data_IF_171924941281
#
_entry.id   IF_171924941281
#
_cell.length_a   1.000
_cell.length_b   1.000
_cell.length_c   1.000
_cell.angle_alpha   90.00
_cell.angle_beta   90.00
_cell.angle_gamma   90.00
#
_symmetry.space_group_name_H-M   'P 1'
#
loop_
_entity.id
_entity.type
_entity.pdbx_description
1 polymer ?
#
# COMPACT_ATOMS: atom_id res chain seq x y z
N UNK A 1 15.11 2.81 -3.48
CA UNK A 1 14.39 2.56 -4.59
C UNK A 1 13.29 2.81 -5.07
N UNK A 2 12.71 2.58 -6.73
CA UNK A 2 11.70 2.88 -6.75
C UNK A 2 10.61 1.83 -6.35
N UNK A 3 9.16 2.22 -6.73
CA UNK A 3 8.03 1.21 -6.08
C UNK A 3 8.15 0.00 -7.44
N UNK A 4 8.57 0.13 -8.18
CA UNK A 4 8.97 -1.57 -9.11
C UNK A 4 10.04 -2.49 -8.61
N UNK A 5 10.91 -1.74 -8.35
CA UNK A 5 12.44 -2.59 -7.91
C UNK A 5 11.86 -2.84 -6.04
N UNK A 6 10.50 -2.46 -5.76
CA UNK A 6 10.58 -2.51 -4.06
C UNK A 6 9.29 -3.73 -4.61
N UNK A 7 8.49 -4.13 -5.42
CA UNK A 7 7.66 -4.76 -5.84
C UNK A 7 8.44 -6.62 -6.46
N UNK A 8 9.28 -5.98 -7.01
CA UNK A 8 10.71 -7.66 -7.36
C UNK A 8 10.95 -7.87 -6.68
N UNK A 9 11.95 -7.27 -5.55
CA UNK A 9 12.24 -7.38 -3.95
C UNK A 9 11.41 -7.98 -3.57
N UNK A 10 9.78 -7.85 -3.03
CA UNK A 10 8.88 -8.84 -2.73
C UNK A 10 8.82 -10.14 -3.43
N UNK A 11 8.48 -10.06 -4.48
CA UNK A 11 8.45 -11.09 -5.28
C UNK A 11 9.34 -12.25 -5.20
N UNK A 12 11.10 -11.69 -5.19
CA UNK A 12 12.28 -12.26 -5.36
C UNK A 12 12.08 -12.73 -3.42
N UNK A 13 11.71 -12.30 -2.32
CA UNK A 13 11.25 -12.96 -1.48
C UNK A 13 10.86 -13.59 -0.96
N UNK A 14 9.58 -13.52 -1.48
CA UNK A 14 8.02 -14.89 -1.26
C UNK A 14 8.48 -15.54 -2.18
N UNK A 15 9.35 -15.97 -3.42
CA UNK A 15 9.42 -17.06 -3.87
C UNK A 15 10.74 -17.81 -2.90
N UNK A 16 11.55 -17.11 -2.81
CA UNK A 16 12.99 -17.90 -1.69
C UNK A 16 12.26 -18.34 -0.65
N UNK A 17 11.13 -17.35 0.21
CA UNK A 17 10.91 -18.02 1.73
C UNK A 17 9.74 -19.35 0.98
N UNK A 18 8.87 -19.18 -0.04
CA UNK A 18 8.15 -20.20 0.15
C UNK A 18 8.58 -21.73 -0.82
N UNK A 19 9.89 -21.60 -1.12
CA UNK A 19 10.79 -22.46 -1.70
C UNK A 19 10.97 -23.57 -0.73
N UNK A 20 11.14 -25.08 -1.18
CA UNK A 20 11.07 -26.01 -0.31
C UNK A 20 12.49 -27.02 -1.24
N UNK A 21 12.92 -27.60 -0.39
CA UNK A 21 13.90 -28.76 -0.59
C UNK A 21 13.32 -29.93 -1.02
N UNK A 22 13.86 -30.91 -1.52
CA UNK A 22 13.24 -32.27 -1.88
C UNK A 22 12.65 -33.32 -1.31
N UNK A 23 12.90 -32.72 0.16
CA UNK A 23 12.18 -33.39 1.40
C UNK A 23 11.04 -32.71 1.60
N UNK A 24 10.70 -31.35 1.50
CA UNK A 24 9.81 -30.90 1.98
C UNK A 24 9.96 -29.32 3.25
N UNK A 25 11.48 -29.49 3.51
CA UNK A 25 11.80 -28.30 4.33
C UNK A 25 11.97 -26.98 3.82
N UNK A 26 11.81 -26.10 4.36
CA UNK A 26 11.89 -24.56 3.94
C UNK A 26 13.31 -24.48 3.23
N UNK A 27 13.94 -23.90 2.32
CA UNK A 27 15.05 -23.80 1.96
C UNK A 27 15.30 -22.45 2.53
N UNK A 28 14.84 -21.75 3.13
CA UNK A 28 15.08 -20.59 3.87
C UNK A 28 14.22 -20.68 5.44
N UNK A 29 15.15 -21.27 6.56
CA UNK A 29 14.54 -21.32 7.55
C UNK A 29 13.34 -20.57 8.01
N UNK A 30 12.49 -20.95 8.82
CA UNK A 30 11.27 -20.02 9.33
C UNK A 30 11.56 -18.84 9.93
N UNK A 31 12.36 -19.09 11.00
CA UNK A 31 13.44 -18.38 11.92
C UNK A 31 14.07 -17.18 11.14
N UNK A 32 14.68 -17.06 10.03
CA UNK A 32 15.08 -16.36 9.34
C UNK A 32 14.43 -15.93 8.17
N UNK A 33 13.25 -15.86 7.95
CA UNK A 33 12.12 -15.40 6.59
C UNK A 33 11.83 -14.20 7.54
N UNK A 34 12.74 -12.84 7.30
CA UNK A 34 12.10 -11.59 8.11
C UNK A 34 10.68 -11.03 7.68
N UNK A 35 10.03 -10.59 8.25
CA UNK A 35 8.89 -9.11 7.48
C UNK A 35 9.77 -8.03 6.65
N UNK A 36 8.85 -7.48 5.90
CA UNK A 36 9.37 -6.68 5.15
C UNK A 36 9.04 -5.54 5.60
N UNK A 37 9.53 -4.60 5.73
CA UNK A 37 8.89 -3.30 6.11
C UNK A 37 9.14 -1.98 4.56
N UNK A 38 8.37 -1.45 4.45
CA UNK A 38 8.75 -0.65 3.25
C UNK A 38 7.86 0.43 3.81
N UNK A 39 9.19 1.02 4.00
CA UNK A 39 8.96 3.13 4.45
C UNK A 39 9.13 3.97 2.88
N UNK A 40 7.90 4.83 2.74
CA UNK A 40 8.00 5.52 1.62
C UNK A 40 6.59 6.84 1.74
N UNK A 41 6.98 7.63 1.52
CA UNK A 41 5.96 8.64 1.22
C UNK A 41 4.29 8.38 1.04
N UNK A 42 3.44 8.90 0.79
CA UNK A 42 2.16 8.56 0.88
C UNK A 42 1.74 8.51 -0.56
N UNK A 43 0.36 7.98 -1.29
CA UNK A 43 0.73 8.10 -2.16
C UNK A 43 1.18 7.67 -3.43
N UNK A 44 2.44 6.68 -3.37
CA UNK A 44 3.12 5.97 -4.07
C UNK A 44 2.61 4.79 -4.62
N UNK A 45 1.67 4.10 -4.34
CA UNK A 45 1.28 2.86 -4.61
C UNK A 45 1.81 1.78 -3.84
N UNK A 46 1.75 1.78 -2.70
CA UNK A 46 2.20 0.84 -1.60
C UNK A 46 1.28 -0.71 -1.62
N UNK A 47 0.33 -0.27 -1.40
CA UNK A 47 -1.07 -0.92 -1.34
C UNK A 47 -1.44 -1.35 -2.17
N UNK A 48 -1.42 -0.74 -3.60
CA UNK A 48 -1.23 -1.17 -5.10
C UNK A 48 -0.55 -2.15 -5.71
N UNK A 49 1.01 -2.35 -5.10
CA UNK A 49 1.82 -3.41 -5.64
C UNK A 49 1.66 -5.11 -5.27
N UNK A 50 1.17 -4.66 -3.88
CA UNK A 50 0.37 -5.93 -2.69
C UNK A 50 -0.67 -6.91 -3.58
N UNK A 51 -1.56 -6.10 -3.99
CA UNK A 51 -2.75 -6.62 -4.87
C UNK A 51 -1.86 -7.08 -6.42
N UNK A 52 -1.28 -6.54 -7.06
CA UNK A 52 -0.30 -7.01 -8.18
C UNK A 52 0.14 -8.09 -8.17
N UNK A 53 1.24 -7.90 -6.73
CA UNK A 53 2.27 -9.37 -6.42
C UNK A 53 1.30 -10.63 -6.22
N UNK A 54 0.11 -9.86 -5.43
CA UNK A 54 -0.79 -11.44 -5.06
C UNK A 54 -1.25 -12.13 -6.23
N UNK A 55 -1.58 -10.98 -7.38
CA UNK A 55 -2.17 -12.07 -8.21
C UNK A 55 -1.28 -12.48 -9.44
N UNK A 56 -0.13 -12.11 -9.28
CA UNK A 56 1.26 -12.22 -10.31
C UNK A 56 1.69 -13.48 -10.00
N UNK A 57 1.80 -14.08 -8.41
CA UNK A 57 2.18 -14.98 -7.65
C UNK A 57 1.45 -16.02 -7.37
N UNK A 58 0.12 -15.76 -7.51
CA UNK A 58 -1.25 -16.92 -7.15
C UNK A 58 -1.25 -16.98 -5.80
N UNK A 59 -1.00 -15.72 -4.86
CA UNK A 59 -0.93 -16.55 -3.44
C UNK A 59 -2.40 -15.93 -2.81
N UNK A 60 -2.38 -15.49 -1.90
CA UNK A 60 -3.36 -15.04 -1.20
C UNK A 60 -3.09 -13.48 -0.46
N UNK A 61 -4.00 -12.86 -0.19
CA UNK A 61 -3.66 -11.89 0.48
C UNK A 61 -4.78 -11.03 1.21
N UNK A 62 -4.35 -10.72 2.20
CA UNK A 62 -5.02 -10.08 3.70
C UNK A 62 -4.30 -8.75 4.29
N UNK A 63 -5.05 -7.57 3.53
CA UNK A 63 -4.74 -6.07 4.10
C UNK A 63 -5.36 -5.69 4.94
N UNK A 64 -4.79 -5.03 6.08
CA UNK A 64 -5.10 -3.67 6.77
C UNK A 64 -4.57 -2.83 6.92
N UNK A 65 -5.50 -1.91 7.52
CA UNK A 65 -4.91 -0.56 7.61
C UNK A 65 -5.27 -0.49 9.47
N UNK A 66 -3.61 -0.63 10.02
CA UNK A 66 -3.55 -0.73 11.28
C UNK A 66 -3.96 0.61 12.34
N UNK A 67 -4.40 1.23 11.32
CA UNK A 67 -4.41 2.72 12.45
C UNK A 67 -6.25 2.88 12.94
N UNK A 68 -7.06 1.94 12.11
CA UNK A 68 -8.24 1.67 12.35
C UNK A 68 -8.85 0.46 13.81
N UNK A 69 -7.37 -0.33 14.17
CA UNK A 69 -7.29 -1.65 14.54
C UNK A 69 -7.10 -0.96 16.48
N UNK A 70 -7.78 -1.94 16.85
CA UNK A 70 -7.69 -1.52 18.58
C UNK A 70 -6.72 -3.22 19.30
N UNK A 71 -5.99 -2.63 20.42
CA UNK A 71 -5.45 -3.75 20.79
C UNK A 71 -5.98 -5.00 20.91
N UNK A 72 -7.37 -5.12 21.36
CA UNK A 72 -8.25 -6.13 21.49
C UNK A 72 -9.12 -6.63 19.83
N UNK A 73 -8.85 -6.09 18.86
CA UNK A 73 -8.96 -6.85 17.55
C UNK A 73 -7.97 -7.41 16.73
N UNK A 74 -6.85 -6.86 17.55
CA UNK A 74 -5.21 -7.73 16.99
C UNK A 74 -5.08 -8.57 17.97
N UNK A 75 -5.20 -8.92 19.24
CA UNK A 75 -4.60 -9.73 20.11
C UNK A 75 -5.91 -11.27 20.28
N UNK A 76 -7.15 -10.86 19.89
CA UNK A 76 -8.45 -10.95 20.35
C UNK A 76 -9.15 -10.69 21.79
N UNK A 77 -9.89 -11.24 21.92
CA UNK A 77 -10.64 -10.89 23.79
C UNK A 77 -10.28 -11.47 24.64
N UNK A 78 -10.09 -11.18 26.04
CA UNK A 78 -9.51 -12.07 27.22
C UNK A 78 -11.05 -13.03 27.73
N UNK A 79 -10.61 -14.05 27.33
CA UNK A 79 -11.54 -15.23 27.98
C UNK A 79 -11.17 -16.00 29.01
N UNK A 80 -11.76 -15.90 30.19
CA UNK A 80 -11.49 -17.11 31.45
C UNK A 80 -11.87 -18.53 30.68
N UNK A 81 -10.78 -19.15 30.80
CA UNK A 81 -10.71 -20.63 31.07
C UNK A 81 -10.65 -22.00 32.21
N UNK A 82 -11.57 -22.87 32.20
CA UNK A 82 -10.75 -23.74 33.49
C UNK A 82 -10.18 -25.22 32.84
N UNK A 83 -8.75 -25.10 33.04
CA UNK A 83 -8.16 -25.94 32.90
C UNK A 83 -8.03 -26.97 34.03
N UNK A 84 -7.82 -28.24 33.82
CA UNK A 84 -7.08 -29.16 35.01
C UNK A 84 -5.06 -29.28 34.80
N UNK A 85 -4.67 -28.43 35.48
CA UNK A 85 -3.05 -28.22 36.12
C UNK A 85 -2.76 -29.32 37.02
N UNK A 86 -2.17 -30.65 37.11
CA UNK A 86 -1.80 -31.63 38.16
C UNK A 86 -3.30 -32.11 39.12
N UNK A 87 -3.88 -32.30 38.26
CA UNK A 87 -5.39 -32.80 39.46
C UNK A 87 -6.20 -31.56 39.90
N UNK A 88 -5.68 -30.24 39.63
CA UNK A 88 -6.36 -29.49 40.49
C UNK A 88 -7.02 -28.61 39.25
N UNK A 89 -8.34 -28.30 39.22
CA UNK A 89 -9.00 -26.89 38.38
C UNK A 89 -8.74 -25.88 38.55
N UNK A 90 -7.88 -25.27 37.46
CA UNK A 90 -7.06 -23.23 37.55
C UNK A 90 -8.29 -22.76 37.04
N UNK A 91 -8.40 -21.52 36.98
CA UNK A 91 -9.04 -20.53 36.10
C UNK A 91 -7.74 -19.83 34.93
N UNK A 92 -7.33 -20.28 33.84
CA UNK A 92 -6.62 -19.53 33.11
C UNK A 92 -7.04 -18.14 32.30
N UNK A 93 -6.39 -17.00 31.45
CA UNK A 93 -7.17 -16.21 30.81
C UNK A 93 -6.63 -16.79 29.22
N UNK A 94 -7.60 -16.78 28.44
CA UNK A 94 -7.15 -17.04 27.32
C UNK A 94 -7.48 -16.29 26.14
N UNK A 95 -7.32 -15.77 24.94
CA UNK A 95 -7.41 -14.92 23.83
C UNK A 95 -8.55 -15.29 22.88
N UNK A 96 -9.61 -14.84 22.89
CA UNK A 96 -10.06 -15.05 21.05
C UNK A 96 -8.99 -15.31 20.16
N UNK A 97 -9.39 -15.85 19.17
CA UNK A 97 -8.79 -15.60 17.50
C UNK A 97 -8.13 -13.90 17.16
N UNK A 98 -7.67 -13.75 17.20
CA UNK A 98 -7.49 -12.29 16.69
C UNK A 98 -8.20 -12.50 15.32
N UNK A 99 -8.57 -11.28 14.83
CA UNK A 99 -8.96 -10.75 13.47
C UNK A 99 -8.35 -11.28 12.49
N UNK A 100 -7.30 -10.44 12.56
CA UNK A 100 -6.58 -10.64 11.66
C UNK A 100 -5.75 -11.74 11.32
N UNK A 101 -6.03 -13.17 12.45
CA UNK A 101 -5.57 -14.33 12.07
C UNK A 101 -6.27 -15.24 11.31
N UNK A 102 -7.76 -14.72 11.80
CA UNK A 102 -8.82 -15.31 11.40
C UNK A 102 -9.27 -15.36 10.23
N UNK A 103 -9.14 -14.03 9.25
CA UNK A 103 -8.93 -13.47 8.57
C UNK A 103 -8.06 -14.07 6.86
N UNK A 104 -6.97 -14.59 7.79
CA UNK A 104 -6.23 -15.31 6.62
C UNK A 104 -6.42 -16.66 6.41
N UNK A 105 -7.31 -17.12 7.66
CA UNK A 105 -7.77 -18.39 7.59
C UNK A 105 -9.10 -18.71 6.30
N UNK A 106 -9.72 -17.43 6.69
CA UNK A 106 -11.32 -17.08 5.97
C UNK A 106 -10.66 -16.77 4.33
N UNK A 107 -9.16 -16.37 3.83
CA UNK A 107 -9.34 -16.07 2.47
C UNK A 107 -9.02 -17.62 1.88
N UNK A 108 -7.84 -18.32 2.99
CA UNK A 108 -7.18 -19.78 2.43
C UNK A 108 -8.41 -20.86 2.36
N UNK A 109 -9.41 -20.63 2.93
CA UNK A 109 -10.92 -21.37 2.82
C UNK A 109 -12.11 -21.42 1.53
N UNK A 110 -11.76 -19.58 1.45
CA UNK A 110 -12.83 -18.57 0.45
C UNK A 110 -11.67 -19.56 -1.04
N UNK A 111 -10.87 -18.70 -1.37
CA UNK A 111 -9.59 -18.85 -2.26
C UNK A 111 -9.21 -20.09 -2.78
N UNK A 112 -8.96 -20.81 -1.62
CA UNK A 112 -8.19 -22.36 -1.69
C UNK A 112 -6.65 -21.67 -1.73
N UNK A 113 -6.05 -20.92 -1.79
CA UNK A 113 -4.67 -20.55 -1.74
C UNK A 113 -4.51 -20.59 -0.15
N UNK A 114 -3.27 -21.70 0.09
CA UNK A 114 -2.61 -21.81 1.26
C UNK A 114 -1.95 -20.68 1.81
N UNK A 115 -0.74 -20.27 0.76
CA UNK A 115 0.19 -19.39 0.96
C UNK A 115 -0.05 -17.87 0.50
N UNK A 116 0.27 -17.20 1.52
CA UNK A 116 -0.33 -15.36 1.18
C UNK A 116 0.74 -14.36 1.61
N UNK A 117 0.06 -13.18 1.66
CA UNK A 117 0.67 -12.38 2.04
C UNK A 117 -0.13 -11.68 3.03
N UNK A 118 0.24 -11.36 4.23
CA UNK A 118 -0.03 -10.32 5.26
C UNK A 118 0.09 -9.18 5.31
N UNK A 119 -0.39 -8.06 4.68
CA UNK A 119 -0.13 -6.17 4.15
C UNK A 119 -0.75 -6.01 5.55
N UNK A 120 0.18 -4.61 6.35
CA UNK A 120 -0.28 -4.21 7.17
C UNK A 120 0.03 -2.89 6.73
N UNK A 121 -0.77 -2.28 6.48
CA UNK A 121 -0.58 -0.45 6.31
C UNK A 121 -0.67 0.65 7.19
N UNK A 122 0.48 1.75 7.18
CA UNK A 122 0.12 2.66 8.57
C UNK A 122 0.76 1.95 9.75
N UNK A 123 1.61 1.02 9.86
CA UNK A 123 2.18 0.28 10.84
C UNK A 123 2.95 1.02 12.30
N UNK A 124 3.41 1.85 11.45
CA UNK A 124 3.73 3.17 12.22
C UNK A 124 2.87 4.47 12.97
N UNK A 125 2.00 4.33 12.20
CA UNK A 125 0.92 5.76 12.76
C UNK A 125 -0.13 4.78 13.81
N UNK A 126 0.07 3.66 14.24
CA UNK A 126 -0.57 2.89 15.55
C UNK A 126 -0.68 3.31 16.49
N UNK A 127 -1.78 3.02 17.59
CA UNK A 127 -1.68 3.77 18.70
C UNK A 127 -1.08 3.24 19.85
N UNK A 128 -0.86 3.97 20.74
CA UNK A 128 0.61 3.72 22.13
C UNK A 128 0.08 1.70 22.49
N UNK A 129 -1.35 1.85 22.74
CA UNK A 129 -1.43 0.48 23.38
C UNK A 129 -0.94 -0.52 22.49
N UNK A 130 -1.25 -0.34 20.71
CA UNK A 130 -1.53 -1.27 19.77
C UNK A 130 0.21 -1.55 19.67
N UNK A 131 1.00 -0.45 19.22
CA UNK A 131 2.23 -0.51 18.96
C UNK A 131 3.70 -1.53 19.45
N UNK A 132 3.15 -2.39 20.61
CA UNK A 132 4.24 -2.80 21.65
C UNK A 132 3.43 -4.51 20.35
N UNK A 133 2.25 -4.97 20.69
CA UNK A 133 1.72 -5.62 19.76
C UNK A 133 2.15 -5.96 18.37
N UNK A 134 2.24 -5.01 17.61
CA UNK A 134 2.68 -4.94 16.50
C UNK A 134 4.38 -4.85 16.15
N UNK A 135 5.07 -4.62 16.85
CA UNK A 135 6.69 -4.88 17.23
C UNK A 135 6.31 -6.67 17.51
N UNK A 136 5.74 -6.44 18.44
CA UNK A 136 5.86 -8.47 18.83
C UNK A 136 5.71 -9.22 17.32
N UNK A 137 4.31 -8.18 16.96
CA UNK A 137 4.30 -9.61 15.44
C UNK A 137 5.42 -9.55 14.26
N UNK A 138 6.03 -8.32 14.08
CA UNK A 138 7.02 -8.00 13.31
C UNK A 138 8.31 -9.35 13.45
N UNK A 139 8.66 -9.23 14.87
CA UNK A 139 9.55 -9.89 15.97
C UNK A 139 9.31 -11.07 16.16
N UNK A 140 8.46 -11.61 16.54
CA UNK A 140 8.23 -13.16 16.50
C UNK A 140 6.65 -13.73 15.60
N UNK A 141 6.47 -12.99 14.82
CA UNK A 141 5.41 -13.57 13.78
C UNK A 141 4.14 -14.32 14.47
N UNK A 142 3.71 -13.64 15.40
CA UNK A 142 2.69 -14.32 16.41
C UNK A 142 1.83 -12.82 17.08
N UNK A 143 0.05 -13.30 17.49
CA UNK A 143 -0.22 -12.03 18.48
C UNK A 143 -0.59 -13.56 19.53
N UNK A 144 0.24 -13.12 20.55
CA UNK A 144 -0.42 -13.77 21.70
C UNK A 144 0.80 -15.05 21.59
N UNK A 145 -0.10 -16.10 21.82
CA UNK A 145 -0.01 -17.82 21.70
C UNK A 145 -0.29 -17.31 20.22
N UNK A 146 -1.13 -16.85 19.35
CA UNK A 146 -1.26 -17.24 18.02
C UNK A 146 -0.23 -16.84 17.24
N UNK A 147 0.12 -17.85 16.18
CA UNK A 147 0.98 -17.99 15.03
C UNK A 147 0.04 -17.33 13.80
N UNK A 148 1.31 -16.51 13.06
CA UNK A 148 0.83 -16.22 11.51
C UNK A 148 1.45 -17.79 10.57
N UNK A 149 0.26 -18.24 9.69
CA UNK A 149 0.92 -19.56 9.34
C UNK A 149 2.10 -19.60 8.66
N UNK A 150 3.08 -20.58 8.60
CA UNK A 150 4.20 -20.06 8.22
C UNK A 150 4.48 -20.13 6.49
N UNK A 151 3.60 -20.39 5.52
CA UNK A 151 3.47 -19.94 3.75
C UNK A 151 3.03 -18.61 4.36
N UNK A 152 2.91 -17.80 4.86
CA UNK A 152 2.19 -15.79 4.75
C UNK A 152 3.27 -15.06 5.01
N UNK A 153 3.98 -14.48 4.09
CA UNK A 153 4.94 -13.26 4.67
C UNK A 153 4.18 -12.39 4.54
N UNK A 154 4.78 -11.52 5.80
CA UNK A 154 4.38 -10.07 6.51
C UNK A 154 5.12 -9.16 5.77
N UNK A 155 4.13 -8.52 5.39
CA UNK A 155 4.62 -7.02 4.75
C UNK A 155 3.95 -5.86 5.50
N UNK A 156 4.70 -5.44 5.97
CA UNK A 156 4.42 -3.68 6.98
C UNK A 156 4.55 -2.93 5.58
N UNK A 157 3.59 -2.21 6.05
CA UNK A 157 4.17 -0.40 5.49
C UNK A 157 4.06 0.56 6.50
N UNK A 158 4.60 2.07 6.07
CA UNK A 158 4.81 3.12 6.83
C UNK A 158 4.90 4.23 5.82
N UNK A 159 4.86 5.36 6.47
CA UNK A 159 5.29 6.88 6.23
C UNK A 159 6.24 7.15 6.77
N UNK A 160 7.19 7.95 6.19
CA UNK A 160 8.39 8.50 7.13
C UNK A 160 8.06 9.62 8.07
N UNK A 161 8.65 10.02 8.99
CA UNK A 161 7.99 11.10 9.91
C UNK A 161 7.98 12.48 9.37
N UNK A 162 8.58 12.73 8.08
CA UNK A 162 8.29 14.05 8.03
C UNK A 162 6.95 13.94 7.06
N UNK A 163 5.89 13.19 6.89
CA UNK A 163 4.82 13.14 6.33
C UNK A 163 3.48 13.43 7.38
N UNK A 164 3.91 12.48 8.65
CA UNK A 164 3.35 12.46 9.45
C UNK A 164 3.32 12.46 10.66
N UNK A 165 3.13 13.68 11.50
CA UNK A 165 3.50 13.85 12.94
C UNK A 165 3.51 12.42 13.83
N UNK A 166 2.47 11.74 13.55
CA UNK A 166 1.72 10.54 14.46
C UNK A 166 2.60 9.26 14.33
N UNK A 167 3.85 9.43 13.44
CA UNK A 167 4.87 8.46 13.21
C UNK A 167 5.76 8.06 14.38
N UNK A 168 6.03 7.07 14.71
CA UNK A 168 6.84 6.21 15.61
C UNK A 168 8.01 6.11 14.95
N UNK A 169 9.19 6.44 15.33
CA UNK A 169 10.31 5.43 14.65
C UNK A 169 10.20 4.05 15.36
N UNK A 170 10.55 3.40 14.55
CA UNK A 170 11.29 1.78 15.03
C UNK A 170 12.82 1.66 15.90
N UNK A 171 12.88 1.64 16.83
CA UNK A 171 14.27 0.83 17.06
C UNK A 171 14.64 0.11 16.50
N UNK A 172 16.11 0.02 16.81
CA UNK A 172 17.07 -0.80 16.60
C UNK A 172 16.93 -2.11 16.61
N UNK A 173 16.33 -2.69 17.44
CA UNK A 173 16.20 -4.04 17.54
C UNK A 173 14.91 -4.76 17.35
N UNK A 174 13.92 -4.19 16.48
CA UNK A 174 13.04 -4.34 15.82
C UNK A 174 13.28 -3.66 14.24
N UNK A 175 14.49 -3.10 13.90
CA UNK A 175 14.80 -3.03 12.34
C UNK A 175 16.04 -3.94 12.01
N UNK A 176 16.70 -4.79 13.01
CA UNK A 176 17.41 -5.47 12.75
C UNK A 176 16.11 -7.05 12.70
N UNK A 177 15.29 -6.73 13.20
CA UNK A 177 14.40 -8.28 12.81
C UNK A 177 13.59 -8.45 11.32
N UNK A 178 13.32 -6.91 10.68
CA UNK A 178 12.76 -6.95 9.47
C UNK A 178 13.78 -6.63 8.55
N UNK A 179 13.15 -6.60 7.41
CA UNK A 179 14.07 -6.08 6.23
C UNK A 179 13.38 -4.56 5.63
N UNK A 180 14.09 -4.36 6.09
CA UNK A 180 13.56 -2.55 5.30
C UNK A 180 13.65 -2.12 3.85
N UNK A 181 13.07 -1.54 3.32
CA UNK A 181 12.88 -1.08 2.37
C UNK A 181 12.38 0.37 2.01
N UNK A 182 12.94 1.46 1.80
CA UNK A 182 13.14 2.84 1.40
C UNK A 182 12.14 2.70 -0.01
N UNK A 183 11.13 3.19 -0.07
CA UNK A 183 10.73 4.05 -1.30
C UNK A 183 10.51 5.18 -1.49
N UNK A 184 11.25 5.49 -2.99
CA UNK A 184 10.50 6.83 -3.23
C UNK A 184 10.36 6.99 -4.31
N UNK A 185 9.38 8.40 -4.59
CA UNK A 185 8.50 7.95 -6.04
C UNK A 185 9.69 8.57 -6.99
N UNK A 186 9.16 7.82 -8.02
CA UNK A 186 9.79 7.99 -9.40
C UNK A 186 8.91 8.24 -10.77
N UNK A 187 9.11 9.36 -11.38
CA UNK A 187 8.09 9.74 -12.96
C UNK A 187 8.03 9.12 -13.94
N UNK A 188 9.26 7.68 -14.06
CA UNK A 188 9.64 7.59 -15.37
C UNK A 188 9.14 5.78 -15.17
N UNK A 189 8.87 5.28 -13.63
CA UNK A 189 8.34 4.24 -13.27
C UNK A 189 6.99 4.02 -13.45
N UNK A 190 6.39 5.49 -12.82
CA UNK A 190 4.61 5.84 -12.71
C UNK A 190 4.39 6.13 -14.12
N UNK A 191 5.07 6.35 -14.84
CA UNK A 191 4.58 6.79 -16.16
C UNK A 191 4.43 5.28 -17.50
N UNK A 192 5.07 4.55 -16.99
CA UNK A 192 4.82 2.92 -17.37
C UNK A 192 3.64 2.60 -16.89
N UNK A 193 3.51 2.67 -15.67
CA UNK A 193 1.92 2.16 -15.00
C UNK A 193 0.82 3.13 -15.57
N UNK A 194 0.99 4.60 -15.84
CA UNK A 194 -0.20 5.17 -16.22
C UNK A 194 -0.56 4.57 -17.69
N UNK A 195 0.45 4.43 -18.69
CA UNK A 195 0.23 3.53 -20.05
C UNK A 195 -0.85 2.58 -19.96
N UNK A 196 0.16 1.41 -18.79
CA UNK A 196 -0.74 0.26 -18.70
C UNK A 196 -2.61 0.78 -18.19
N UNK A 197 -2.62 1.55 -17.15
CA UNK A 197 -3.86 1.84 -16.48
C UNK A 197 -4.51 2.69 -17.47
N UNK A 198 -4.02 3.24 -18.70
CA UNK A 198 -4.79 4.36 -19.80
C UNK A 198 -5.33 5.62 -18.93
N UNK A 199 -3.78 6.19 -18.08
CA UNK A 199 -3.84 7.20 -17.33
C UNK A 199 -4.35 8.65 -18.55
N UNK A 200 -5.28 9.08 -18.18
CA UNK A 200 -5.48 10.49 -19.22
C UNK A 200 -4.25 11.23 -19.94
N UNK A 201 -4.58 11.47 -21.19
CA UNK A 201 -3.27 11.32 -21.76
C UNK A 201 -2.67 13.04 -21.44
N UNK A 202 -3.40 14.09 -21.03
CA UNK A 202 -3.27 15.69 -20.73
C UNK A 202 -2.29 15.76 -19.49
N UNK A 203 -3.04 14.44 -18.70
CA UNK A 203 -1.84 14.29 -17.04
C UNK A 203 -0.87 13.95 -17.76
N UNK A 204 -0.25 12.92 -18.55
CA UNK A 204 0.99 12.01 -18.94
C UNK A 204 2.12 13.10 -19.77
N UNK A 205 1.46 13.92 -20.35
CA UNK A 205 2.21 14.74 -21.80
C UNK A 205 2.55 15.59 -20.52
N UNK A 206 1.82 16.25 -19.63
CA UNK A 206 2.58 17.41 -18.77
C UNK A 206 3.43 16.77 -17.69
N UNK A 207 2.92 15.93 -17.77
CA UNK A 207 3.96 15.70 -15.93
C UNK A 207 5.33 14.85 -17.21
N UNK A 208 5.65 14.17 -18.46
CA UNK A 208 6.70 14.71 -19.25
C UNK A 208 7.41 15.46 -19.44
N UNK A 209 6.59 16.87 -19.36
CA UNK A 209 7.39 18.13 -19.71
C UNK A 209 7.71 19.08 -18.57
N UNK A 210 7.04 18.86 -17.53
CA UNK A 210 7.10 19.06 -16.12
C UNK A 210 7.15 18.21 -14.83
N UNK A 211 8.49 17.48 -15.22
CA UNK A 211 8.56 16.32 -14.16
C UNK A 211 8.71 16.35 -12.76
N UNK A 212 9.17 17.86 -12.02
CA UNK A 212 9.02 18.24 -10.83
C UNK A 212 7.64 18.64 -10.29
N UNK A 213 6.68 18.38 -11.08
CA UNK A 213 5.03 18.81 -10.37
C UNK A 213 4.63 17.27 -10.55
N UNK A 214 5.11 16.31 -10.46
CA UNK A 214 4.74 14.65 -10.08
C UNK A 214 4.58 13.98 -8.82
N UNK A 215 5.71 14.80 -7.72
CA UNK A 215 5.19 14.35 -6.54
C UNK A 215 6.26 15.68 -5.76
N UNK A 216 5.36 16.46 -4.94
CA UNK A 216 5.71 17.32 -4.22
C UNK A 216 5.16 17.34 -2.70
N UNK A 217 5.59 17.53 -1.71
CA UNK A 217 4.72 17.93 -0.29
C UNK A 217 5.68 18.83 0.61
N UNK A 218 4.80 19.86 0.43
CA UNK A 218 5.65 21.17 1.45
C UNK A 218 5.60 20.88 2.87
N UNK A 219 6.81 21.24 3.81
CA UNK A 219 6.04 21.05 5.20
C UNK A 219 6.31 22.40 6.19
N UNK A 220 6.13 23.24 5.31
CA UNK A 220 5.65 24.79 5.87
C UNK A 220 4.23 24.75 6.64
N UNK A 221 4.71 25.04 8.30
CA UNK A 221 4.24 24.90 9.06
C UNK A 221 2.65 25.35 9.19
N UNK A 222 2.03 25.91 8.33
CA UNK A 222 0.76 26.39 8.00
C UNK A 222 -0.28 26.17 7.21
N UNK A 223 0.59 25.68 5.51
CA UNK A 223 -0.27 25.19 5.12
C UNK A 223 0.21 24.00 4.06
N UNK A 224 -0.57 23.00 4.67
CA UNK A 224 0.24 21.56 3.57
C UNK A 224 -0.36 21.59 2.53
N UNK A 225 0.81 21.67 1.22
CA UNK A 225 0.41 21.77 -0.05
C UNK A 225 1.12 20.64 -0.99
N UNK A 226 0.71 19.37 -1.23
CA UNK A 226 1.42 18.47 -1.80
C UNK A 226 0.37 18.17 -3.15
N UNK A 227 1.35 17.39 -3.66
CA UNK A 227 0.98 16.66 -5.10
C UNK A 227 1.54 15.49 -4.97
N UNK A 228 0.74 14.58 -5.39
CA UNK A 228 0.81 12.60 -5.09
C UNK A 228 0.79 11.92 -6.38
N UNK A 229 1.10 10.73 -6.68
CA UNK A 229 0.83 10.04 -7.55
C UNK A 229 -0.07 9.71 -7.68
N UNK A 230 -0.86 9.36 -6.36
CA UNK A 230 -2.63 9.00 -6.11
C UNK A 230 -3.65 10.07 -6.78
N UNK A 231 -3.04 11.74 -6.37
CA UNK A 231 -3.78 12.55 -6.80
C UNK A 231 -3.96 12.83 -8.01
N UNK A 232 -3.01 12.54 -9.14
CA UNK A 232 -2.98 12.68 -10.81
C UNK A 232 -3.78 11.28 -11.08
N UNK A 233 -3.66 10.33 -10.44
CA UNK A 233 -4.62 9.32 -11.22
C UNK A 233 -6.29 10.23 -10.66
N UNK A 234 -6.60 9.59 -9.62
CA UNK A 234 -7.34 10.17 -8.96
C UNK A 234 -8.17 11.59 -10.13
N UNK A 235 -7.26 12.80 -10.52
CA UNK A 235 -7.53 13.42 -11.32
C UNK A 235 -7.58 12.95 -12.73
N UNK A 236 -7.37 11.79 -12.80
CA UNK A 236 -7.56 11.79 -14.49
C UNK A 236 -8.85 10.51 -14.61
N UNK A 237 -9.08 10.01 -13.39
CA UNK A 237 -10.64 9.32 -13.50
C UNK A 237 -11.62 9.82 -13.85
N UNK A 238 -11.45 11.29 -12.93
CA UNK A 238 -12.57 12.30 -13.22
C UNK A 238 -12.60 13.64 -14.31
N UNK A 239 -11.14 13.67 -15.23
CA UNK A 239 -11.23 14.67 -15.87
C UNK A 239 -11.66 13.59 -17.77
N UNK A 240 -11.47 12.07 -17.35
CA UNK A 240 -12.20 10.89 -18.54
C UNK A 240 -13.97 11.33 -18.25
N UNK A 241 -14.20 11.12 -16.91
CA UNK A 241 -15.82 11.17 -16.75
C UNK A 241 -16.06 12.54 -17.11
N UNK A 242 -15.61 13.38 -16.53
CA UNK A 242 -16.06 15.11 -16.87
C UNK A 242 -15.97 15.14 -18.81
N UNK A 243 -15.02 14.78 -18.91
CA UNK A 243 -15.02 14.88 -20.81
C UNK A 243 -16.52 14.12 -21.57
N UNK A 244 -16.52 13.02 -20.98
CA UNK A 244 -17.62 11.63 -21.74
C UNK A 244 -19.27 12.54 -21.28
N UNK A 245 -19.44 13.48 -19.50
CA UNK A 245 -20.01 14.18 -19.41
C UNK A 245 -20.51 15.63 -19.72
N UNK A 246 -19.78 15.87 -20.45
CA UNK A 246 -19.36 17.65 -21.18
C UNK A 246 -19.75 18.29 -19.77
N UNK A 247 -19.09 18.24 -19.13
CA UNK A 247 -18.69 19.06 -17.81
C UNK A 247 -17.52 19.94 -17.75
N UNK A 248 -17.78 21.06 -17.67
CA UNK A 248 -16.46 21.94 -17.51
C UNK A 248 -15.75 21.48 -16.43
N UNK A 249 -14.29 21.27 -17.16
CA UNK A 249 -12.71 21.34 -16.13
C UNK A 249 -12.41 22.92 -15.78
N UNK A 250 -12.82 23.03 -14.10
CA UNK A 250 -12.11 24.48 -13.73
C UNK A 250 -10.60 24.18 -13.29
N UNK A 251 -10.60 25.07 -12.54
CA UNK A 251 -8.89 25.09 -12.09
C UNK A 251 -9.34 24.70 -9.99
N UNK A 252 -10.71 25.22 -9.89
CA UNK A 252 -11.22 24.98 -8.53
C UNK A 252 -11.46 22.86 -8.33
N UNK A 253 -11.79 22.51 -9.49
CA UNK A 253 -12.05 20.97 -9.62
C UNK A 253 -10.43 20.67 -9.54
N UNK A 254 -9.36 20.97 -10.61
CA UNK A 254 -7.98 20.30 -10.64
C UNK A 254 -7.30 20.88 -9.07
N UNK A 255 -7.19 22.01 -8.25
CA UNK A 255 -7.16 22.01 -7.20
C UNK A 255 -7.19 21.34 -5.91
N UNK A 256 -8.38 20.42 -6.24
CA UNK A 256 -9.02 19.54 -5.24
C UNK A 256 -8.28 18.63 -5.08
N UNK A 257 -7.64 18.01 -6.35
CA UNK A 257 -6.79 16.75 -6.41
C UNK A 257 -5.55 17.65 -6.09
N UNK A 258 -4.90 18.11 -7.16
CA UNK A 258 -3.44 18.57 -6.41
C UNK A 258 -3.15 19.86 -5.79
N UNK A 259 -3.16 19.44 -4.59
CA UNK A 259 -3.27 20.70 -3.54
C UNK A 259 -2.45 21.50 -3.11
N UNK A 260 -1.18 21.53 -4.08
CA UNK A 260 -0.21 22.73 -4.38
C UNK A 260 -0.85 23.62 -5.37
N UNK A 261 -1.18 24.82 -5.53
CA UNK A 261 -1.52 26.19 -5.92
C UNK A 261 -1.50 26.11 -6.79
N UNK A 262 -0.21 26.30 -7.25
CA UNK A 262 0.73 26.39 -8.56
C UNK A 262 0.94 25.54 -9.62
N UNK A 263 1.37 23.80 -9.40
CA UNK A 263 1.06 23.49 -10.13
C UNK A 263 -0.46 22.61 -10.96
N UNK A 264 -1.84 23.19 -9.79
CA UNK A 264 -3.13 22.94 -10.34
C UNK A 264 -2.92 24.42 -11.07
N UNK A 265 -2.80 25.59 -11.31
CA UNK A 265 -2.62 26.51 -11.97
C UNK A 265 -2.33 26.45 -13.56
N UNK A 266 -1.28 25.82 -13.32
CA UNK A 266 -0.26 25.61 -14.60
C UNK A 266 -0.90 24.34 -15.36
N UNK A 267 -1.19 23.33 -14.43
CA UNK A 267 -2.05 22.41 -15.04
C UNK A 267 -3.15 22.77 -15.91
N UNK A 268 -4.14 23.38 -14.86
CA UNK A 268 -5.13 23.68 -15.84
C UNK A 268 -5.04 24.27 -16.93
N UNK A 269 -3.94 25.26 -16.81
CA UNK A 269 -3.39 26.17 -17.88
C UNK A 269 -3.32 25.39 -19.41
N UNK A 270 -2.66 24.58 -19.42
CA UNK A 270 -2.31 23.28 -19.98
C UNK A 270 -3.31 22.46 -20.48
N UNK A 271 -4.16 22.52 -19.32
CA UNK A 271 -5.09 21.28 -20.10
C UNK A 271 -6.66 22.37 -20.79
N UNK A 272 -6.52 23.27 -20.65
CA UNK A 272 -7.45 24.12 -21.59
C UNK A 272 -6.82 24.32 -22.78
N UNK A 273 -5.95 24.59 -22.99
CA UNK A 273 -5.05 24.09 -24.19
C UNK A 273 -5.10 22.88 -24.89
N UNK A 274 -5.12 22.08 -24.21
CA UNK A 274 -4.86 20.02 -25.02
C UNK A 274 -5.95 19.83 -25.26
N UNK A 275 -7.83 20.50 -24.24
CA UNK A 275 -8.51 20.19 -24.75
C UNK A 275 -8.61 20.99 -26.03
N UNK A 276 -8.63 22.04 -26.53
CA UNK A 276 -8.86 22.59 -27.69
C UNK A 276 -8.33 21.96 -28.52
N UNK A 277 -6.89 21.71 -28.47
CA UNK A 277 -6.03 20.92 -30.13
C UNK A 277 -6.93 19.48 -29.61
N UNK A 278 -7.44 18.35 -29.22
CA UNK A 278 -7.78 17.57 -28.85
C UNK A 278 -9.00 17.62 -29.78
N UNK A 279 -10.16 18.35 -29.33
CA UNK A 279 -11.23 18.47 -30.14
C UNK A 279 -11.07 19.08 -31.27
N UNK A 280 -10.38 19.64 -32.08
CA UNK A 280 -9.51 19.66 -33.47
C UNK A 280 -9.82 18.41 -34.16
N UNK A 281 -8.30 18.03 -33.56
CA UNK A 281 -8.20 16.59 -33.74
C UNK A 281 -9.15 15.35 -34.06
N UNK A 282 -10.16 15.46 -33.30
CA UNK A 282 -11.12 14.18 -33.45
C UNK A 282 -12.27 15.08 -34.55
N UNK A 283 -12.83 16.37 -34.72
CA UNK A 283 -12.97 16.57 -35.65
C UNK A 283 -13.06 16.26 -37.15
N UNK A 284 -11.28 16.52 -37.23
CA UNK A 284 -10.42 16.01 -38.44
C UNK A 284 -11.03 14.59 -38.79
N UNK A 285 -10.43 13.88 -37.84
CA UNK A 285 -10.77 12.31 -37.74
C UNK A 285 -11.91 11.83 -38.08
N UNK A 286 -12.96 12.72 -37.77
CA UNK A 286 -14.39 12.00 -38.47
C UNK A 286 -14.76 12.56 -39.57
N UNK A 287 -14.35 13.84 -39.97
CA UNK A 287 -14.53 14.26 -41.69
C UNK A 287 -13.78 13.26 -42.22
N UNK A 288 -12.85 12.68 -42.31
CA UNK A 288 -12.32 11.60 -43.19
C UNK A 288 -12.46 10.18 -43.43
N UNK A 289 -13.41 9.85 -42.27
CA UNK A 289 -14.13 8.22 -42.42
C UNK A 289 -15.40 8.58 -42.64
N UNK A 290 -16.10 9.63 -43.49
CA UNK A 290 -17.25 10.36 -44.26
C UNK A 290 -17.04 10.12 -45.64
N UNK A 291 -16.16 10.09 -46.37
CA UNK A 291 -15.68 10.33 -47.66
C UNK A 291 -15.69 8.34 -48.35
#
# INVERSE_FOLDING_TARGET
>A
MNIQEAKETIEKALRAYFARDEIGFPLVPLRQQRPILLIGPPGIGKTAIMEQIAEECGVGLVAYTMTHHTRQSAMGLPEICTRGIEGKMVHTTEYTMSEIIASIYDCMEQTGKKRGILFLDEINCVSETLAPVMLQLLQDKKFGNQHIPDDWLIVAAGNPPEYNKSVREFDVATLDRVRKIEVLPELSVWLSYAEKNQIHSAVTTYLMAHSDHFYSVSHEADEKRFVTARGWEDLSAVLKSYEILHFPVDEALIGQYLQEEKTAEEFSSYYRIYAVSYTHLRAHETTLHLV
#
